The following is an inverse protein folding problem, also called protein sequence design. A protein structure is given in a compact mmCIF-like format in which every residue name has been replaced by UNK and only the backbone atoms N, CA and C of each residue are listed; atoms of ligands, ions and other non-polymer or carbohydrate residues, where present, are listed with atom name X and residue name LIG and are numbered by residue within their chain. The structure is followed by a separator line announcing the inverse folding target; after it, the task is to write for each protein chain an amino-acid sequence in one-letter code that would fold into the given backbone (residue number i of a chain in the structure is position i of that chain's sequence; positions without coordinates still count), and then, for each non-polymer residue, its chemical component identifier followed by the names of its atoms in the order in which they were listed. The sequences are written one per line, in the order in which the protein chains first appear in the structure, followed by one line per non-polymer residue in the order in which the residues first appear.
data_IF_686531951603
#
_entry.id   IF_686531951603
#
_cell.length_a   1.000
_cell.length_b   1.000
_cell.length_c   1.000
_cell.angle_alpha   90.00
_cell.angle_beta   90.00
_cell.angle_gamma   90.00
#
_symmetry.space_group_name_H-M   'P 1'
#
loop_
_entity.id
_entity.type
_entity.pdbx_description
1 polymer ?
#
# COMPACT_ATOMS: atom_id res chain seq x y z
N UNK A 1 2.61 11.34 11.14
CA UNK A 1 2.49 12.20 9.95
C UNK A 1 1.66 10.54 8.95
N UNK A 2 0.86 11.03 8.14
CA UNK A 2 0.34 9.70 7.04
C UNK A 2 1.84 9.30 5.98
N UNK A 3 2.68 8.45 6.12
CA UNK A 3 3.86 8.36 5.19
C UNK A 3 4.77 8.22 5.80
N UNK A 4 4.94 7.59 7.52
CA UNK A 4 5.58 7.28 7.95
C UNK A 4 5.64 5.74 8.25
N UNK A 5 6.67 4.94 7.65
CA UNK A 5 6.96 3.32 8.19
C UNK A 5 5.58 2.85 9.11
N UNK A 6 5.83 1.42 9.20
CA UNK A 6 4.30 0.52 9.83
C UNK A 6 4.36 0.79 10.89
N UNK A 7 5.56 1.53 11.96
CA UNK A 7 5.25 1.63 13.47
C UNK A 7 4.60 3.16 13.66
N UNK A 8 4.38 3.67 12.55
CA UNK A 8 3.45 5.15 12.86
C UNK A 8 2.34 4.99 12.49
N UNK A 9 2.14 4.30 11.89
CA UNK A 9 0.51 4.41 11.58
C UNK A 9 -0.52 4.10 13.18
N UNK A 10 -0.38 4.02 14.56
CA UNK A 10 -0.73 4.38 15.76
C UNK A 10 -1.86 5.79 15.42
N UNK A 11 -0.81 6.56 15.62
CA UNK A 11 -1.46 8.42 15.32
C UNK A 11 -2.82 8.35 14.10
N UNK A 12 -2.51 8.05 13.23
CA UNK A 12 -4.05 8.28 12.06
C UNK A 12 -5.25 7.40 12.33
N UNK A 13 -4.43 6.12 13.22
CA UNK A 13 -5.50 5.19 13.64
C UNK A 13 -6.41 5.69 14.94
N UNK A 14 -5.65 6.07 15.68
CA UNK A 14 -6.48 7.19 16.94
C UNK A 14 -7.21 8.08 15.96
N UNK A 15 -6.42 8.49 15.49
CA UNK A 15 -7.29 10.10 15.18
C UNK A 15 -8.93 9.69 14.17
N UNK A 16 -8.44 8.54 13.28
CA UNK A 16 -9.92 8.44 12.57
C UNK A 16 -11.23 7.62 13.19
N UNK A 17 -10.46 6.83 14.37
CA UNK A 17 -10.98 6.00 15.57
C UNK A 17 -12.11 7.07 16.13
N UNK A 18 -11.35 8.44 16.60
CA UNK A 18 -11.43 9.25 17.16
C UNK A 18 -12.91 10.13 16.76
N UNK A 19 -12.47 10.52 15.15
CA UNK A 19 -13.75 11.04 14.61
C UNK A 19 -14.65 9.71 14.13
N UNK A 20 -14.72 8.52 14.55
CA UNK A 20 -15.94 7.59 14.83
C UNK A 20 -16.01 7.78 12.44
N UNK A 21 -14.42 7.41 11.94
CA UNK A 21 -14.93 7.73 10.73
C UNK A 21 -14.73 6.31 10.33
N UNK A 22 -15.47 5.22 9.06
CA UNK A 22 -14.90 4.86 8.73
C UNK A 22 -13.74 4.52 7.90
N UNK A 23 -12.84 3.50 8.06
CA UNK A 23 -11.32 3.21 7.48
C UNK A 23 -10.97 1.45 7.41
N UNK A 24 -9.92 1.21 6.94
CA UNK A 24 -9.58 -0.06 6.17
C UNK A 24 -7.94 0.22 7.03
N UNK A 25 -7.35 -0.83 7.20
CA UNK A 25 -5.43 -0.43 7.03
C UNK A 25 -5.01 -1.16 6.52
N UNK A 26 -4.94 -1.43 5.40
CA UNK A 26 -3.80 -1.98 4.36
C UNK A 26 -2.24 -2.13 4.59
N UNK A 27 -2.25 -3.17 4.67
CA UNK A 27 -0.37 -3.40 5.29
C UNK A 27 -0.12 -4.32 3.83
N UNK A 28 1.62 -4.09 4.09
CA UNK A 28 2.59 -5.44 3.01
C UNK A 28 2.21 -6.60 3.62
N UNK A 29 2.39 -7.50 2.89
CA UNK A 29 2.10 -8.84 3.51
C UNK A 29 3.94 -9.22 3.65
N UNK A 30 4.74 -8.21 4.34
CA UNK A 30 5.88 -9.31 4.57
C UNK A 30 5.75 -9.47 6.37
N UNK A 31 6.85 -10.26 6.53
CA UNK A 31 7.11 -10.07 8.08
C UNK A 31 7.13 -9.15 9.24
N UNK A 32 6.95 -7.88 8.73
CA UNK A 32 6.98 -6.58 8.84
C UNK A 32 5.28 -6.54 9.42
N UNK A 33 4.53 -6.19 8.38
CA UNK A 33 3.29 -6.08 8.19
C UNK A 33 2.49 -7.12 9.28
N UNK A 34 2.94 -8.28 9.22
CA UNK A 34 2.51 -9.55 9.79
C UNK A 34 2.63 -8.93 11.66
N UNK A 35 3.33 -8.72 11.91
CA UNK A 35 4.10 -8.18 13.12
C UNK A 35 3.23 -7.03 13.74
N UNK A 36 3.11 -6.54 12.65
CA UNK A 36 1.91 -4.65 12.80
C UNK A 36 0.82 -5.18 12.87
N UNK A 37 0.44 -5.90 11.71
CA UNK A 37 -1.31 -6.37 12.16
C UNK A 37 -1.63 -7.06 13.47
N UNK A 38 -1.06 -8.18 14.04
CA UNK A 38 -1.25 -7.90 15.47
C UNK A 38 -0.79 -7.34 16.73
N UNK A 39 0.12 -6.07 16.11
CA UNK A 39 0.31 -5.00 17.35
C UNK A 39 -0.98 -4.45 17.27
N UNK A 40 -1.47 -4.39 15.96
CA UNK A 40 -3.01 -2.99 16.00
C UNK A 40 -4.15 -3.76 16.32
N UNK A 41 -4.01 -5.00 16.06
CA UNK A 41 -5.19 -6.06 16.35
C UNK A 41 -5.24 -6.10 18.41
N UNK A 42 -4.29 -6.50 18.91
CA UNK A 42 -4.19 -6.46 20.50
C UNK A 42 -4.31 -4.73 20.78
N UNK A 43 -3.86 -3.36 20.19
CA UNK A 43 -3.83 -2.24 20.66
C UNK A 43 -5.46 -1.61 20.60
N UNK A 44 -5.65 -2.04 19.22
CA UNK A 44 -7.55 -1.50 19.06
C UNK A 44 -8.34 -2.44 18.69
N UNK A 45 -8.25 -3.17 19.04
CA UNK A 45 -9.45 -4.41 18.93
C UNK A 45 -10.14 -4.43 17.57
N UNK A 46 -9.21 -4.06 16.63
CA UNK A 46 -9.90 -4.16 15.22
C UNK A 46 -9.94 -5.03 14.05
N UNK A 47 -9.87 -5.74 14.76
CA UNK A 47 -9.83 -7.24 13.76
C UNK A 47 -10.48 -7.12 12.76
N UNK A 48 -11.39 -6.93 12.21
CA UNK A 48 -12.46 -6.59 11.21
C UNK A 48 -11.64 -5.45 10.22
N UNK A 49 -10.98 -4.52 10.43
CA UNK A 49 -10.22 -3.73 9.61
C UNK A 49 -8.71 -3.71 9.06
N UNK A 50 -8.39 -4.80 9.67
CA UNK A 50 -6.74 -4.59 8.77
C UNK A 50 -6.66 -5.76 8.01
N UNK A 51 -6.11 -5.57 6.76
CA UNK A 51 -6.39 -6.43 5.83
C UNK A 51 -4.64 -6.40 5.34
N UNK A 52 -4.06 -7.24 4.71
CA UNK A 52 -2.47 -7.42 4.15
C UNK A 52 -2.97 -7.71 2.45
N UNK A 53 -1.61 -6.80 1.56
CA UNK A 53 -1.75 -7.68 0.13
C UNK A 53 -2.27 -8.83 -0.18
N UNK A 54 -1.41 -9.91 0.95
CA UNK A 54 -2.29 -11.50 0.89
C UNK A 54 -3.56 -12.09 0.84
N UNK A 55 -4.24 -11.05 1.47
CA UNK A 55 -5.98 -10.60 2.19
C UNK A 55 -6.62 -10.27 0.38
N UNK A 56 -5.84 -9.66 -0.06
CA UNK A 56 -6.11 -8.85 -1.26
C UNK A 56 -5.95 -10.60 -2.78
N UNK A 57 -4.73 -11.35 -2.18
CA UNK A 57 -4.47 -11.99 -3.70
C UNK A 57 -3.20 -12.49 -2.76
N UNK A 58 -3.40 -13.69 -2.80
CA UNK A 58 -2.70 -15.01 -2.08
C UNK A 58 -0.98 -14.82 -2.70
N UNK A 59 -1.21 -14.59 -5.00
CA UNK A 59 -0.06 -14.02 -4.90
C UNK A 59 0.94 -13.03 -4.39
N UNK A 60 0.14 -12.17 -3.87
CA UNK A 60 0.73 -11.19 -3.86
C UNK A 60 1.30 -11.25 -1.59
N UNK A 61 1.36 -12.53 -1.69
CA UNK A 61 1.79 -12.89 -0.06
C UNK A 61 3.58 -12.75 -0.46
N UNK A 62 4.20 -12.19 0.96
CA UNK A 62 5.30 -12.31 1.25
C UNK A 62 5.89 -11.09 0.61
N UNK A 63 4.85 -10.10 -0.69
CA UNK A 63 5.99 -9.29 -1.75
C UNK A 63 5.23 -7.76 -0.89
N UNK A 64 5.94 -6.89 -0.92
CA UNK A 64 5.51 -5.05 -0.91
C UNK A 64 4.82 -4.39 -2.27
N UNK A 65 4.16 -3.55 -2.00
CA UNK A 65 3.44 -2.81 -2.96
C UNK A 65 4.41 -2.88 -3.82
N UNK A 66 5.21 -2.44 -4.17
CA UNK A 66 6.14 -2.35 -5.44
C UNK A 66 6.05 -3.55 -6.74
N UNK A 67 5.81 -4.99 -6.01
CA UNK A 67 5.59 -6.28 -6.52
C UNK A 67 4.11 -6.24 -7.42
N UNK A 68 3.64 -4.94 -7.60
CA UNK A 68 2.12 -4.96 -8.23
C UNK A 68 2.69 -4.52 -9.86
N UNK A 69 3.91 -3.42 -9.66
CA UNK A 69 4.41 -3.36 -11.45
C UNK A 69 5.36 -4.23 -11.47
N UNK A 70 5.68 -4.29 -12.91
CA UNK A 70 6.65 -5.14 -13.68
C UNK A 70 7.40 -4.67 -13.86
N UNK A 71 8.62 -5.08 -13.65
CA UNK A 71 9.96 -4.99 -13.17
C UNK A 71 10.43 -3.81 -14.32
N UNK A 72 9.90 -3.46 -15.65
CA UNK A 72 10.04 -2.51 -16.68
C UNK A 72 9.46 -1.40 -16.24
N UNK A 73 8.51 -1.38 -15.92
CA UNK A 73 8.01 -0.23 -15.02
C UNK A 73 8.40 0.41 -13.88
N UNK A 74 9.45 -0.72 -13.08
CA UNK A 74 9.50 -0.02 -11.87
C UNK A 74 11.15 0.85 -12.15
N UNK A 75 11.96 0.12 -13.24
CA UNK A 75 13.15 1.09 -14.32
C UNK A 75 12.91 2.34 -14.58
N UNK A 76 11.60 1.92 -15.54
CA UNK A 76 11.05 3.08 -16.11
C UNK A 76 10.91 4.42 -15.40
N UNK A 77 10.34 4.18 -13.96
CA UNK A 77 9.53 5.36 -13.10
C UNK A 77 11.23 5.55 -12.15
N UNK A 78 12.07 4.63 -11.98
CA UNK A 78 13.04 5.10 -11.69
C UNK A 78 14.42 5.90 -12.27
N UNK A 79 14.14 5.66 -13.83
CA UNK A 79 15.27 6.36 -14.52
C UNK A 79 14.75 7.52 -15.03
N UNK A 80 13.33 7.97 -15.02
CA UNK A 80 12.66 9.33 -14.86
C UNK A 80 13.44 10.67 -13.72
N UNK A 81 14.07 10.09 -12.92
CA UNK A 81 14.56 10.84 -12.06
C UNK A 81 16.29 10.44 -12.20
N UNK A 82 16.51 9.04 -12.03
CA UNK A 82 17.69 8.93 -11.55
C UNK A 82 18.07 8.05 -12.82
N UNK A 83 18.73 8.66 -14.00
CA UNK A 83 19.08 8.01 -15.15
C UNK A 83 19.74 7.58 -15.21
N UNK A 84 20.84 7.15 -14.57
CA UNK A 84 22.24 6.48 -14.57
C UNK A 84 21.66 4.85 -13.73
N UNK A 85 20.73 4.83 -13.36
CA UNK A 85 20.38 3.54 -12.52
C UNK A 85 19.84 2.82 -13.83
N UNK A 86 20.73 1.62 -13.03
CA UNK A 86 20.29 0.02 -13.89
C UNK A 86 19.65 -1.17 -13.04
N UNK A 87 19.72 -0.94 -11.82
CA UNK A 87 19.12 -1.40 -10.64
C UNK A 87 18.11 -1.19 -10.19
N UNK A 88 16.84 -1.95 -9.64
CA UNK A 88 15.80 -1.81 -9.14
C UNK A 88 16.48 -1.25 -7.39
N UNK A 89 15.71 -0.10 -7.19
CA UNK A 89 16.19 0.35 -5.73
C UNK A 89 15.00 1.08 -5.08
N UNK A 90 14.42 0.32 -3.96
CA UNK A 90 13.52 0.09 -3.41
C UNK A 90 13.09 1.80 -3.08
N UNK A 91 14.17 2.61 -2.49
CA UNK A 91 13.49 3.76 -2.32
C UNK A 91 14.10 5.17 -3.32
N UNK A 92 15.03 4.95 -4.26
CA UNK A 92 14.47 5.18 -5.75
C UNK A 92 13.34 5.23 -6.28
N UNK A 93 12.51 3.93 -6.19
CA UNK A 93 11.79 4.27 -6.66
C UNK A 93 9.84 4.51 -6.09
N UNK A 94 10.14 4.35 -4.66
CA UNK A 94 9.19 5.44 -4.05
C UNK A 94 9.26 6.84 -4.22
N UNK A 95 10.70 7.41 -4.28
CA UNK A 95 11.05 8.84 -5.16
C UNK A 95 11.12 9.33 -5.40
N UNK A 96 10.42 8.29 -6.73
CA UNK A 96 10.38 8.44 -7.77
C UNK A 96 9.18 8.96 -8.29
N UNK A 97 8.03 7.66 -7.58
CA UNK A 97 7.01 7.99 -7.68
C UNK A 97 6.18 9.46 -6.76
N UNK A 98 6.80 9.56 -5.50
CA UNK A 98 6.22 11.13 -5.42
C UNK A 98 6.02 12.21 -5.58
N UNK A 99 7.50 11.77 -6.89
CA UNK A 99 8.01 13.25 -7.87
C UNK A 99 7.31 13.64 -9.12
N UNK A 100 6.88 12.38 -9.86
CA UNK A 100 6.03 12.20 -10.87
C UNK A 100 4.51 12.73 -10.51
N UNK A 101 3.96 12.02 -8.91
CA UNK A 101 2.97 13.01 -8.47
C UNK A 101 3.21 14.34 -8.16
N UNK A 102 4.91 15.28 -7.78
CA UNK A 102 4.14 16.66 -7.66
C UNK A 102 4.51 17.61 -8.84
N UNK A 103 5.02 16.34 -9.58
CA UNK A 103 5.14 17.20 -11.29
C UNK A 103 3.96 16.67 -12.46
N UNK A 104 3.36 16.08 -11.91
CA UNK A 104 1.88 15.87 -12.64
C UNK A 104 2.42 15.39 -13.97
N UNK A 105 3.28 14.20 -13.73
CA UNK A 105 3.74 13.46 -15.11
C UNK A 105 3.01 12.28 -15.01
N UNK A 106 3.10 12.05 -16.41
CA UNK A 106 2.09 10.64 -16.46
C UNK A 106 2.75 9.68 -16.85
N UNK A 107 3.25 8.46 -16.39
CA UNK A 107 4.09 7.19 -16.35
C UNK A 107 2.96 6.44 -16.70
N UNK A 108 3.21 5.86 -18.20
CA UNK A 108 2.15 5.00 -18.85
C UNK A 108 2.73 2.97 -18.14
N UNK A 109 1.23 2.97 -17.53
CA UNK A 109 0.90 1.71 -16.96
C UNK A 109 0.68 0.25 -17.64
N UNK A 110 0.96 -0.51 -17.99
CA UNK A 110 0.71 -1.84 -18.33
C UNK A 110 -0.85 -2.01 -18.00
N UNK A 111 -1.70 -2.59 -18.66
CA UNK A 111 -2.78 -3.04 -18.49
C UNK A 111 -3.09 -4.11 -17.30
N UNK A 112 -2.13 -5.13 -17.42
CA UNK A 112 -1.45 -5.88 -15.91
C UNK A 112 -1.81 -5.29 -14.99
N UNK A 113 -0.61 -4.26 -14.28
CA UNK A 113 -0.33 -3.27 -13.50
C UNK A 113 -1.84 -2.72 -13.31
N UNK A 114 -2.58 -1.65 -13.85
CA UNK A 114 -3.53 -1.22 -13.95
C UNK A 114 -5.11 -2.38 -13.34
N UNK A 115 -4.71 -3.87 -14.05
CA UNK A 115 -6.33 -4.69 -13.42
C UNK A 115 -5.54 -4.73 -11.62
N UNK A 116 -4.56 -5.54 -11.85
CA UNK A 116 -3.98 -5.46 -10.34
C UNK A 116 -4.38 -4.28 -9.49
N UNK A 117 -4.24 -3.40 -9.46
CA UNK A 117 -4.48 -2.25 -8.84
C UNK A 117 -5.88 -1.64 -8.73
N UNK A 118 -7.10 -2.10 -9.42
CA UNK A 118 -7.47 -1.99 -9.83
C UNK A 118 -9.15 -3.06 -8.98
N UNK A 119 -8.31 -4.65 -8.61
CA UNK A 119 -8.89 -5.53 -8.16
C UNK A 119 -8.90 -5.32 -6.68
N UNK A 120 -7.34 -4.46 -6.18
CA UNK A 120 -7.19 -3.98 -4.66
C UNK A 120 -8.25 -3.32 -4.33
N UNK A 121 -8.48 -2.20 -4.91
CA UNK A 121 -9.01 -1.13 -4.91
C UNK A 121 -10.56 -1.94 -4.85
N UNK A 122 -11.10 -2.75 -5.58
CA UNK A 122 -12.28 -3.14 -6.05
C UNK A 122 -12.51 -3.90 -3.80
N UNK A 123 -11.54 -4.23 -3.72
CA UNK A 123 -11.40 -5.34 -2.56
C UNK A 123 -11.44 -4.33 -1.08
N UNK A 124 -10.44 -3.19 -1.25
CA UNK A 124 -10.87 -1.70 -0.45
C UNK A 124 -12.35 -2.15 -0.37
N UNK A 125 -13.04 -1.50 -1.51
CA UNK A 125 -14.51 -0.82 -1.11
C UNK A 125 -15.30 -1.72 -0.59
N UNK A 126 -14.71 -3.03 -0.89
CA UNK A 126 -15.89 -3.92 -0.63
C UNK A 126 -15.52 -4.27 0.76
N UNK A 127 -14.17 -3.82 1.36
CA UNK A 127 -13.77 -4.65 3.13
C UNK A 127 -14.41 -3.06 4.06
N UNK A 128 -14.38 -2.06 3.43
CA UNK A 128 -14.91 -0.70 3.56
C UNK A 128 -16.49 -0.79 3.98
N UNK A 129 -17.54 -1.39 2.86
CA UNK A 129 -18.72 -1.33 3.59
C UNK A 129 -18.90 -2.45 4.43
N UNK A 130 -18.18 -3.65 4.34
CA UNK A 130 -18.52 -4.48 5.30
C UNK A 130 -18.47 -4.25 6.63
N UNK A 131 -17.59 -2.98 7.02
CA UNK A 131 -17.22 -2.50 8.11
C UNK A 131 -18.56 -1.67 8.26
N UNK A 132 -19.37 -1.47 7.80
CA UNK A 132 -20.81 -0.73 7.96
C UNK A 132 -21.69 -1.04 8.65
N UNK A 133 -21.88 -1.97 8.72
CA UNK A 133 -23.25 -3.57 9.45
C UNK A 133 -22.42 -3.95 10.64
N UNK A 134 -21.70 -3.64 11.53
CA UNK A 134 -21.87 -2.98 12.80
C UNK A 134 -21.41 -1.82 13.78
#
# INVERSE_FOLDING_TARGET
MPGGGAGSLDQPIQLYFGWGRNFIILLDSDGEGKTQKNRYLDKFGLGARIFTLADADESWGNNGMESLFTKDEQINMQTTIYPDSSNFNKTHFNRAIQELYLTDREVALSEQTKTKFGNLIDKCISWLDLSIDY
#
